data_IF_018171916673
#
_entry.id   IF_018171916673
#
_cell.length_a   1.000
_cell.length_b   1.000
_cell.length_c   1.000
_cell.angle_alpha   90.00
_cell.angle_beta   90.00
_cell.angle_gamma   90.00
#
_symmetry.space_group_name_H-M   'P 1'
#
loop_
_entity.id
_entity.type
_entity.pdbx_description
1 polymer ?
#
# COMPACT_ATOMS: atom_id res chain seq x y z
N UNK A 1 31.55 29.99 4.54
CA UNK A 1 30.61 28.58 3.20
C UNK A 1 29.18 29.11 3.45
N UNK A 2 28.38 29.73 2.62
CA UNK A 2 26.63 29.34 3.05
C UNK A 2 26.23 28.22 2.17
N UNK A 3 25.95 27.37 2.86
CA UNK A 3 25.60 25.85 2.40
C UNK A 3 23.98 26.09 1.46
N UNK A 4 23.97 25.83 0.11
CA UNK A 4 22.65 26.00 -0.82
C UNK A 4 21.63 25.84 0.04
N UNK A 5 20.52 26.94 0.43
CA UNK A 5 19.52 27.41 0.85
C UNK A 5 18.27 26.00 0.17
N UNK A 6 18.31 25.00 0.91
CA UNK A 6 17.49 23.88 0.74
C UNK A 6 16.18 24.39 0.02
N UNK A 7 15.91 24.08 -1.21
CA UNK A 7 14.33 24.61 -1.66
C UNK A 7 13.14 23.92 -1.54
N UNK A 8 12.94 22.83 -1.46
CA UNK A 8 12.70 21.51 -1.39
C UNK A 8 12.53 20.77 -0.43
N UNK A 9 11.18 20.32 -0.20
CA UNK A 9 10.97 19.16 0.84
C UNK A 9 9.92 18.37 0.37
N UNK A 10 9.75 16.81 0.86
CA UNK A 10 9.07 15.78 1.03
C UNK A 10 8.04 15.85 2.36
N UNK A 11 7.03 15.75 1.78
CA UNK A 11 5.95 15.50 2.83
C UNK A 11 5.54 14.05 3.50
N UNK A 12 5.40 13.56 4.21
CA UNK A 12 4.93 12.10 4.04
C UNK A 12 3.19 12.50 5.00
N UNK A 13 2.31 12.36 5.11
CA UNK A 13 1.23 12.42 5.64
C UNK A 13 0.61 10.82 6.13
N UNK A 14 0.23 11.32 7.38
CA UNK A 14 0.19 9.91 7.85
C UNK A 14 1.24 8.66 7.98
N UNK A 15 1.47 8.74 9.57
CA UNK A 15 2.22 8.14 10.10
C UNK A 15 2.65 6.95 10.91
N UNK A 16 1.80 5.74 10.37
CA UNK A 16 1.55 4.75 10.71
C UNK A 16 2.44 3.68 9.94
N UNK A 17 1.60 2.22 10.27
CA UNK A 17 2.74 1.27 9.42
C UNK A 17 3.06 1.25 7.88
N UNK A 18 2.70 2.53 7.11
CA UNK A 18 3.40 2.12 5.90
C UNK A 18 3.92 3.54 5.78
N UNK A 19 3.61 5.17 6.24
CA UNK A 19 3.79 6.25 6.25
C UNK A 19 5.29 6.08 7.25
N UNK A 20 5.26 5.45 8.35
CA UNK A 20 6.91 5.67 8.91
C UNK A 20 8.23 4.97 8.16
N UNK A 21 7.93 3.43 7.51
CA UNK A 21 8.54 3.24 6.59
C UNK A 21 9.17 4.03 5.48
N UNK A 22 8.07 4.87 4.86
CA UNK A 22 8.59 5.59 3.69
C UNK A 22 8.86 6.96 3.89
N UNK A 23 8.90 7.49 5.36
CA UNK A 23 9.09 8.47 5.56
C UNK A 23 10.77 8.18 6.16
N UNK A 24 10.96 6.83 6.49
CA UNK A 24 12.13 6.85 7.24
C UNK A 24 13.50 6.11 5.75
N UNK A 25 12.51 5.82 4.82
CA UNK A 25 12.88 5.87 3.32
C UNK A 25 13.57 6.96 2.92
N UNK A 26 12.78 7.81 2.51
CA UNK A 26 12.75 9.17 1.93
C UNK A 26 13.76 9.70 2.69
N UNK A 27 13.37 10.24 4.19
CA UNK A 27 14.54 11.04 4.75
C UNK A 27 15.84 10.75 4.34
N UNK A 28 16.13 9.66 4.45
CA UNK A 28 17.92 9.28 4.10
C UNK A 28 18.89 9.76 2.71
N UNK A 29 17.92 10.65 1.94
CA UNK A 29 18.56 10.76 0.49
C UNK A 29 17.84 12.15 0.78
N UNK A 30 16.67 12.80 1.20
CA UNK A 30 16.27 14.01 0.34
C UNK A 30 15.17 14.58 1.67
N UNK A 31 14.99 16.08 1.78
CA UNK A 31 14.75 16.50 2.55
C UNK A 31 13.51 16.11 3.06
N UNK A 32 13.03 15.71 3.90
CA UNK A 32 11.57 14.33 4.12
C UNK A 32 10.59 15.21 5.54
N UNK A 33 10.20 15.68 5.75
CA UNK A 33 9.16 15.75 7.21
C UNK A 33 7.80 14.67 7.50
N UNK A 34 7.40 14.58 8.31
CA UNK A 34 6.44 13.72 8.72
C UNK A 34 5.11 14.42 8.75
N UNK A 35 4.30 14.36 8.66
CA UNK A 35 2.88 14.69 9.97
C UNK A 35 2.10 13.74 10.07
N UNK A 36 1.39 13.98 10.74
CA UNK A 36 -0.17 12.68 11.08
C UNK A 36 -1.10 13.91 12.15
N UNK A 37 -1.92 13.26 11.90
CA UNK A 37 -3.08 13.62 13.18
C UNK A 37 -2.87 13.61 14.82
N UNK A 38 -1.95 12.80 14.87
CA UNK A 38 -1.28 12.48 16.42
C UNK A 38 0.07 13.33 16.31
N UNK A 39 0.19 14.09 17.05
CA UNK A 39 1.57 15.33 16.68
C UNK A 39 2.36 14.37 17.34
N UNK A 40 2.04 13.47 18.63
CA UNK A 40 3.17 12.62 19.12
C UNK A 40 4.23 11.97 18.22
N UNK A 41 3.75 11.61 17.28
CA UNK A 41 4.51 10.75 15.71
C UNK A 41 5.47 12.27 15.02
N UNK A 42 4.97 13.09 15.25
CA UNK A 42 5.58 13.94 14.09
C UNK A 42 7.23 14.41 15.08
N UNK A 43 7.96 14.74 14.25
CA UNK A 43 9.53 14.79 14.55
C UNK A 43 9.53 16.80 14.47
N UNK A 44 9.00 17.46 15.54
CA UNK A 44 8.87 18.82 15.24
C UNK A 44 9.96 19.69 15.22
N UNK A 45 10.98 19.01 15.63
CA UNK A 45 12.24 19.74 15.52
C UNK A 45 12.84 19.94 13.74
N UNK A 46 12.76 18.57 13.27
CA UNK A 46 12.63 18.20 11.92
C UNK A 46 11.94 19.22 11.37
N UNK A 47 10.75 18.89 11.51
CA UNK A 47 9.08 20.20 10.38
C UNK A 47 9.71 21.68 10.78
N UNK A 48 10.30 22.07 12.02
CA UNK A 48 10.98 23.28 12.18
C UNK A 48 12.35 23.46 10.91
N UNK A 49 12.97 22.90 10.41
CA UNK A 49 14.37 23.49 9.95
C UNK A 49 13.56 23.52 8.61
N UNK A 50 12.58 22.71 7.86
CA UNK A 50 11.94 22.77 6.86
C UNK A 50 10.71 23.37 6.93
N UNK A 51 10.49 24.39 7.36
CA UNK A 51 9.21 24.87 7.62
C UNK A 51 9.05 26.15 6.27
N UNK A 52 10.62 26.60 6.22
CA UNK A 52 10.62 27.58 4.41
C UNK A 52 10.33 26.60 3.58
N UNK A 53 10.61 25.58 3.25
CA UNK A 53 11.17 24.86 2.03
C UNK A 53 9.41 24.67 1.17
N UNK A 54 9.47 24.70 0.13
CA UNK A 54 8.05 24.08 -0.90
C UNK A 54 8.23 22.77 -0.69
N UNK A 55 7.16 22.42 -0.56
CA UNK A 55 6.44 20.86 -0.95
C UNK A 55 6.55 20.52 -2.32
N UNK A 56 7.46 19.78 -2.61
CA UNK A 56 7.79 19.20 -4.01
C UNK A 56 6.72 18.18 -4.27
N UNK A 57 6.72 17.03 -3.21
CA UNK A 57 6.05 16.12 -3.04
C UNK A 57 5.05 15.94 -1.82
N UNK A 58 3.69 15.50 -1.79
CA UNK A 58 3.41 15.29 -1.10
C UNK A 58 3.31 13.69 -0.59
N UNK A 59 3.21 12.82 0.05
CA UNK A 59 2.94 11.31 0.13
C UNK A 59 1.92 10.86 1.12
N UNK A 60 0.85 10.84 0.41
CA UNK A 60 -0.50 10.01 1.30
C UNK A 60 -0.40 8.74 1.52
N UNK A 61 -0.35 8.73 3.07
CA UNK A 61 -0.39 7.44 3.58
C UNK A 61 -1.26 6.63 4.75
N UNK A 62 -2.59 7.85 4.95
CA UNK A 62 -3.83 7.44 5.36
C UNK A 62 -4.66 6.62 5.17
N UNK A 63 -5.47 5.82 6.09
CA UNK A 63 -6.84 4.81 5.93
C UNK A 63 -6.93 5.49 4.84
N UNK A 64 -7.84 4.61 4.13
CA UNK A 64 -8.80 4.35 3.12
C UNK A 64 -10.46 4.48 3.68
N UNK A 65 -11.08 5.13 3.88
CA UNK A 65 -12.74 5.42 4.16
C UNK A 65 -13.55 6.51 3.11
N UNK A 66 -14.88 6.85 3.79
CA UNK A 66 -16.31 7.55 2.45
C UNK A 66 -14.94 9.09 2.78
N UNK A 67 -14.35 9.61 3.72
CA UNK A 67 -13.67 10.57 3.61
C UNK A 67 -12.50 10.99 2.96
N UNK A 68 -11.90 9.60 2.44
CA UNK A 68 -10.11 9.88 2.30
C UNK A 68 -9.94 11.07 0.82
N UNK A 69 -11.01 10.86 0.08
CA UNK A 69 -11.06 12.40 -1.13
C UNK A 69 -10.67 13.81 -0.15
N UNK A 70 -11.90 14.03 0.54
CA UNK A 70 -11.86 14.74 1.37
C UNK A 70 -10.37 15.67 2.42
N UNK A 71 -10.21 14.43 2.77
CA UNK A 71 -8.77 14.32 3.70
C UNK A 71 -7.96 14.83 2.59
N UNK A 72 -7.87 14.02 1.77
CA UNK A 72 -6.42 14.13 0.45
C UNK A 72 -6.31 16.19 0.35
N UNK A 73 -7.41 16.31 -0.46
CA UNK A 73 -7.29 17.96 -0.25
C UNK A 73 -7.26 18.60 0.77
N UNK A 74 -7.69 18.07 1.75
CA UNK A 74 -7.29 19.14 3.10
C UNK A 74 -6.11 19.19 3.14
N UNK A 75 -5.37 17.97 3.07
CA UNK A 75 -3.69 18.19 2.65
C UNK A 75 -3.05 18.62 1.54
N UNK A 76 -3.91 18.65 1.12
CA UNK A 76 -3.20 19.51 -0.40
C UNK A 76 -2.93 20.69 -0.42
N UNK A 77 -4.30 21.25 0.79
CA UNK A 77 -4.42 23.08 0.67
C UNK A 77 -3.44 23.11 1.81
N UNK A 78 -3.19 22.12 2.49
CA UNK A 78 -2.09 22.79 4.01
C UNK A 78 -1.08 23.06 2.84
N UNK A 79 -0.58 21.76 2.39
CA UNK A 79 0.95 21.97 2.00
C UNK A 79 1.51 22.25 0.52
N UNK A 80 0.48 22.78 -0.29
CA UNK A 80 0.62 23.01 -1.59
C UNK A 80 1.47 22.54 -2.61
N UNK A 81 1.25 21.14 -2.26
CA UNK A 81 2.70 20.60 -3.11
C UNK A 81 2.83 20.37 -4.69
N UNK A 82 3.94 20.16 -5.54
CA UNK A 82 3.90 19.92 -6.91
C UNK A 82 3.30 18.76 -7.47
N UNK A 83 3.19 17.60 -6.48
CA UNK A 83 2.89 16.17 -7.22
C UNK A 83 2.47 15.48 -5.94
N UNK A 84 1.30 14.98 -5.83
CA UNK A 84 0.63 14.18 -4.82
C UNK A 84 0.86 12.63 -5.43
N UNK A 85 1.33 11.95 -3.97
CA UNK A 85 1.50 10.17 -4.29
C UNK A 85 0.69 9.68 -3.49
N UNK A 86 -0.19 8.71 -3.48
CA UNK A 86 -0.71 7.93 -2.97
C UNK A 86 -0.39 6.61 -2.54
N UNK A 87 0.12 6.53 -1.66
CA UNK A 87 0.84 4.86 -1.39
C UNK A 87 -0.44 4.42 -0.40
N UNK A 88 -1.36 4.48 0.12
CA UNK A 88 -2.61 3.78 0.28
C UNK A 88 -3.40 2.62 -0.34
N UNK A 89 -3.92 1.58 0.00
CA UNK A 89 -4.69 0.89 -0.45
C UNK A 89 -6.15 2.10 -0.47
N UNK A 90 -6.34 1.89 -2.30
CA UNK A 90 -8.09 2.88 -1.99
C UNK A 90 -8.64 2.17 -3.75
N UNK A 91 -10.04 2.27 -3.05
CA UNK A 91 -11.07 2.11 -3.40
C UNK A 91 -10.75 2.17 -5.11
N UNK A 92 -10.96 1.65 -6.13
CA UNK A 92 -11.27 1.73 -7.97
C UNK A 92 -11.50 3.03 -8.24
N UNK A 93 -11.09 3.77 -9.30
CA UNK A 93 -11.52 5.16 -9.63
C UNK A 93 -11.15 5.66 -8.32
N UNK A 94 -10.42 6.08 -7.51
CA UNK A 94 -10.36 6.82 -6.78
C UNK A 94 -8.91 7.83 -7.19
N UNK A 95 -8.06 7.67 -7.72
CA UNK A 95 -7.06 8.42 -8.47
C UNK A 95 -7.38 9.43 -9.61
N UNK A 96 -8.66 8.66 -10.13
CA UNK A 96 -9.36 9.60 -11.10
C UNK A 96 -10.01 10.79 -10.91
N UNK A 97 -10.87 10.03 -9.73
CA UNK A 97 -11.99 11.17 -8.82
C UNK A 97 -10.99 12.83 -8.45
N UNK A 98 -9.73 11.88 -7.81
CA UNK A 98 -8.71 12.71 -6.82
C UNK A 98 -7.79 13.90 -8.30
N UNK A 99 -7.87 13.37 -9.13
CA UNK A 99 -6.81 14.34 -10.74
C UNK A 99 -7.95 14.75 -11.05
N UNK A 100 -9.35 15.23 -11.44
CA UNK A 100 -10.26 15.77 -11.40
C UNK A 100 -9.90 16.95 -10.51
N UNK A 101 -10.09 16.61 -9.35
CA UNK A 101 -10.40 17.65 -8.34
C UNK A 101 -9.30 18.63 -8.29
N UNK A 102 -7.90 18.22 -8.28
CA UNK A 102 -6.69 18.91 -8.08
C UNK A 102 -6.14 19.46 -9.13
N UNK A 103 -5.26 20.20 -9.39
CA UNK A 103 -5.10 21.17 -10.31
C UNK A 103 -3.27 20.56 -10.42
N UNK A 104 -2.44 19.51 -10.05
CA UNK A 104 -1.34 18.68 -10.05
C UNK A 104 -1.40 17.50 -10.24
N UNK A 105 -0.70 16.67 -10.81
CA UNK A 105 -0.57 14.96 -10.75
C UNK A 105 -0.58 14.18 -9.70
N UNK A 106 -1.44 13.87 -10.18
CA UNK A 106 -1.97 12.55 -8.45
C UNK A 106 -0.87 11.01 -9.08
N UNK A 107 0.20 10.73 -8.47
CA UNK A 107 0.47 8.97 -8.87
C UNK A 107 0.12 8.58 -8.05
N UNK A 108 -0.67 7.19 -8.24
CA UNK A 108 -1.04 6.35 -7.61
C UNK A 108 0.19 5.07 -7.22
N UNK A 109 0.78 4.63 -5.82
CA UNK A 109 1.93 3.86 -6.00
C UNK A 109 1.63 3.36 -4.91
N UNK A 110 0.98 2.16 -4.47
CA UNK A 110 0.44 1.38 -3.70
C UNK A 110 1.63 0.67 -2.92
N UNK A 111 1.79 0.36 -2.02
CA UNK A 111 2.56 -0.14 -0.88
C UNK A 111 2.24 -1.60 -0.96
N UNK A 112 3.44 -2.39 -1.22
CA UNK A 112 3.47 -3.89 -0.80
C UNK A 112 4.73 -4.11 -0.01
N UNK A 113 4.33 -5.38 1.03
CA UNK A 113 5.51 -5.88 2.30
C UNK A 113 4.67 -6.26 3.33
N UNK A 114 5.26 -6.83 4.20
CA UNK A 114 4.74 -7.16 5.09
C UNK A 114 5.45 -6.00 6.40
N UNK A 115 4.16 -6.03 7.14
CA UNK A 115 4.38 -4.66 8.12
C UNK A 115 6.14 -4.79 9.18
N UNK A 116 6.06 -5.87 9.80
CA UNK A 116 7.15 -5.78 10.33
C UNK A 116 8.74 -5.96 9.28
N UNK A 117 8.64 -5.54 8.30
CA UNK A 117 9.84 -5.85 7.60
C UNK A 117 9.66 -4.73 6.42
N UNK A 118 8.88 -3.76 6.78
CA UNK A 118 8.36 -2.91 5.09
C UNK A 118 9.43 -1.90 4.54
N UNK A 119 10.23 -1.70 5.65
CA UNK A 119 11.60 -1.00 5.14
C UNK A 119 12.05 -1.73 4.00
N UNK A 120 12.39 -3.01 4.70
CA UNK A 120 13.39 -3.75 3.83
C UNK A 120 12.31 -4.59 2.49
N UNK A 121 10.77 -4.63 2.85
CA UNK A 121 10.74 -5.02 1.29
C UNK A 121 10.19 -3.36 -0.01
N UNK A 122 10.02 -2.91 1.18
CA UNK A 122 10.42 -1.44 0.12
C UNK A 122 11.49 -1.49 -0.72
N UNK A 123 12.31 -1.99 -0.35
CA UNK A 123 13.81 -1.84 -1.30
C UNK A 123 13.72 -3.20 -2.31
N UNK A 124 12.94 -4.36 -1.47
CA UNK A 124 13.53 -5.13 -2.15
C UNK A 124 12.87 -5.54 -3.49
N UNK A 125 11.47 -5.28 -3.22
CA UNK A 125 10.08 -4.95 -4.34
C UNK A 125 10.18 -4.06 -5.44
N UNK A 126 9.87 -4.52 -6.35
CA UNK A 126 10.12 -3.43 -7.35
C UNK A 126 8.47 -2.18 -7.17
N UNK A 127 8.33 -1.29 -6.86
CA UNK A 127 7.36 -0.04 -6.69
C UNK A 127 6.32 0.36 -7.61
N UNK A 128 5.71 -0.43 -8.16
CA UNK A 128 4.52 -0.02 -9.19
C UNK A 128 4.23 1.29 -8.95
N UNK A 129 3.75 2.17 -9.73
CA UNK A 129 3.02 3.26 -10.28
C UNK A 129 2.51 3.80 -11.31
N UNK A 130 1.39 4.49 -11.31
CA UNK A 130 0.73 4.96 -12.34
C UNK A 130 0.08 6.13 -12.45
N UNK A 131 -0.26 6.96 -13.48
CA UNK A 131 -0.82 8.63 -13.22
C UNK A 131 -1.48 8.30 -14.75
N UNK A 132 -3.01 8.97 -14.68
CA UNK A 132 -3.77 10.17 -15.60
C UNK A 132 -3.03 10.09 -16.36
N UNK A 133 -3.57 10.08 -17.95
CA UNK A 133 -2.85 9.89 -18.84
C UNK A 133 -3.25 12.04 -19.03
N UNK A 134 -4.38 11.99 -18.93
CA UNK A 134 -4.79 13.47 -18.60
C UNK A 134 -4.23 14.69 -17.27
N UNK A 135 -3.50 13.82 -16.72
CA UNK A 135 -2.94 14.45 -15.41
C UNK A 135 -2.10 15.93 -16.04
N UNK A 136 -1.96 17.02 -15.29
CA UNK A 136 -0.12 17.97 -15.94
C UNK A 136 0.37 17.83 -15.66
N UNK A 137 1.18 18.69 -16.64
CA UNK A 137 2.82 17.94 -16.89
C UNK A 137 3.16 16.16 -16.36
N UNK A 138 2.67 15.28 -17.13
CA UNK A 138 2.61 13.75 -16.71
C UNK A 138 4.37 13.81 -16.71
N UNK A 139 4.80 13.76 -18.02
CA UNK A 139 6.36 13.42 -18.48
C UNK A 139 7.23 13.90 -17.10
N UNK A 140 6.74 14.93 -16.29
CA UNK A 140 8.00 16.07 -15.62
C UNK A 140 7.49 14.70 -14.41
N UNK A 141 6.62 15.10 -13.80
CA UNK A 141 5.68 14.09 -12.92
C UNK A 141 6.70 12.70 -12.49
N UNK A 142 6.16 12.00 -13.78
CA UNK A 142 6.82 10.38 -13.96
C UNK A 142 8.55 10.58 -13.50
N UNK A 143 9.19 11.66 -14.29
CA UNK A 143 10.29 11.55 -14.38
C UNK A 143 11.19 12.11 -12.72
N UNK A 144 9.95 13.17 -12.37
CA UNK A 144 10.64 13.35 -10.93
C UNK A 144 10.70 12.27 -10.06
N UNK A 145 9.48 11.61 -10.18
CA UNK A 145 9.21 10.48 -8.78
C UNK A 145 10.25 9.48 -9.26
N UNK A 146 10.10 9.11 -10.52
CA UNK A 146 11.54 7.86 -10.54
C UNK A 146 12.77 8.25 -9.94
N UNK A 147 13.46 9.39 -10.28
CA UNK A 147 14.24 10.06 -9.68
C UNK A 147 14.77 9.80 -8.22
N UNK A 148 13.35 10.33 -7.43
CA UNK A 148 13.81 10.48 -6.28
C UNK A 148 13.70 8.36 -5.69
N UNK A 149 12.82 8.09 -6.17
CA UNK A 149 12.64 6.77 -5.79
C UNK A 149 14.07 5.89 -6.09
N UNK A 150 14.76 5.86 -7.48
CA UNK A 150 16.12 5.63 -7.95
C UNK A 150 17.02 5.70 -6.56
N UNK A 151 17.14 7.85 -6.12
CA UNK A 151 17.61 8.04 -5.45
C UNK A 151 18.15 6.97 -4.35
N UNK A 152 16.56 6.77 -3.41
CA UNK A 152 16.40 6.14 -2.54
C UNK A 152 16.54 4.30 -2.47
N UNK A 153 17.38 4.16 -3.48
CA UNK A 153 17.42 2.59 -3.99
C UNK A 153 16.39 1.82 -4.09
N UNK A 154 15.17 2.56 -4.57
CA UNK A 154 13.77 1.60 -5.20
C UNK A 154 13.24 1.67 -6.77
N UNK A 155 13.44 0.70 -6.80
CA UNK A 155 13.52 0.17 -8.50
C UNK A 155 11.50 0.39 -9.00
N UNK A 156 11.43 1.03 -9.80
CA UNK A 156 9.83 0.92 -9.93
C UNK A 156 9.18 0.80 -11.63
N UNK A 157 8.30 0.62 -11.43
CA UNK A 157 7.68 0.33 -13.00
C UNK A 157 6.32 0.58 -12.76
N UNK A 158 6.45 1.68 -14.31
CA UNK A 158 5.19 2.13 -14.27
C UNK A 158 3.77 1.31 -14.85
N UNK A 159 2.69 1.72 -14.78
CA UNK A 159 1.84 0.67 -15.33
C UNK A 159 0.90 1.83 -15.96
N UNK A 160 -0.22 1.12 -17.37
CA UNK A 160 -0.55 2.09 -18.21
C UNK A 160 -1.33 2.84 -17.65
N UNK A 161 -2.60 2.75 -16.20
CA UNK A 161 -3.30 3.57 -15.56
C UNK A 161 -3.14 3.13 -14.15
N UNK A 162 -3.98 4.50 -13.54
CA UNK A 162 -4.41 3.90 -11.90
C UNK A 162 -5.02 2.73 -11.99
N UNK A 163 -6.63 2.53 -12.68
CA UNK A 163 -7.24 2.13 -12.40
C UNK A 163 -6.54 0.61 -11.86
N UNK A 164 -5.84 0.12 -13.41
CA UNK A 164 -4.88 -0.97 -13.49
C UNK A 164 -4.05 -1.66 -12.27
N UNK A 165 -3.89 -0.56 -11.70
CA UNK A 165 -2.82 -0.56 -10.44
C UNK A 165 -3.10 -0.67 -9.55
N UNK A 166 -4.89 0.01 -9.32
CA UNK A 166 -5.42 -0.07 -7.71
C UNK A 166 -5.96 -1.51 -7.94
N UNK A 167 -6.71 -2.25 -9.14
CA UNK A 167 -7.43 -3.17 -8.92
C UNK A 167 -6.07 -4.63 -8.67
N UNK A 168 -4.93 -4.40 -9.63
CA UNK A 168 -4.25 -5.24 -8.90
C UNK A 168 -3.67 -5.54 -7.67
N UNK A 169 -3.71 -4.04 -6.62
CA UNK A 169 -3.21 -4.21 -5.26
C UNK A 169 -4.56 -4.77 -4.43
N UNK A 170 -5.55 -5.18 -5.14
CA UNK A 170 -6.90 -5.45 -3.97
C UNK A 170 -6.74 -6.76 -5.01
N UNK A 171 -6.99 -7.16 -6.24
CA UNK A 171 -7.31 -8.40 -6.60
C UNK A 171 -6.00 -9.24 -6.55
N UNK A 172 -4.94 -8.90 -7.03
CA UNK A 172 -4.05 -9.50 -7.23
C UNK A 172 -3.10 -10.40 -6.03
N UNK A 173 -2.93 -8.96 -5.38
CA UNK A 173 -1.84 -8.87 -4.06
C UNK A 173 -2.85 -9.41 -2.56
N UNK A 174 -3.69 -8.64 -2.25
CA UNK A 174 -4.66 -8.92 -1.51
C UNK A 174 -5.49 -9.80 -1.35
N UNK A 175 -5.96 -10.06 -2.42
CA UNK A 175 -7.71 -11.45 -2.11
C UNK A 175 -6.94 -12.45 -2.96
N UNK A 176 -6.18 -12.29 -3.63
CA UNK A 176 -5.38 -13.68 -4.48
C UNK A 176 -4.70 -14.31 -2.37
N UNK A 177 -4.15 -13.85 -1.65
CA UNK A 177 -3.38 -13.90 -0.62
C UNK A 177 -4.45 -14.63 0.39
N UNK A 178 -5.72 -13.67 0.45
CA UNK A 178 -6.89 -13.94 1.02
C UNK A 178 -7.67 -15.05 0.90
N UNK A 179 -7.77 -15.74 -0.43
CA UNK A 179 -7.87 -17.01 -1.19
C UNK A 179 -7.22 -18.13 -0.80
N UNK A 180 -5.98 -18.02 -0.76
CA UNK A 180 -4.91 -18.96 -0.11
C UNK A 180 -5.21 -19.26 1.37
N UNK A 181 -5.64 -18.28 2.11
CA UNK A 181 -5.55 -18.79 3.63
C UNK A 181 -7.00 -19.38 3.69
N UNK A 182 -8.01 -18.89 2.63
CA UNK A 182 -9.39 -19.70 3.12
C UNK A 182 -9.50 -20.91 2.85
N UNK A 183 -8.75 -21.35 1.08
CA UNK A 183 -8.28 -22.89 0.84
C UNK A 183 -7.67 -23.58 2.13
N UNK A 184 -6.71 -23.22 2.89
CA UNK A 184 -5.58 -23.60 4.22
C UNK A 184 -7.16 -23.82 5.03
N UNK A 185 -7.94 -22.93 5.45
CA UNK A 185 -9.12 -23.07 6.64
C UNK A 185 -10.05 -24.20 5.95
N UNK A 186 -10.88 -24.06 4.74
CA UNK A 186 -11.64 -25.11 4.26
C UNK A 186 -10.74 -26.25 4.46
N UNK A 187 -9.62 -26.73 3.94
CA UNK A 187 -8.84 -28.04 3.93
C UNK A 187 -8.75 -28.40 5.67
N UNK A 188 -8.35 -27.27 6.50
CA UNK A 188 -9.11 -28.10 7.95
C UNK A 188 -9.76 -28.19 8.15
N UNK A 189 -10.58 -27.53 8.25
CA UNK A 189 -11.85 -27.98 8.15
C UNK A 189 -12.55 -29.34 8.10
N UNK A 190 -11.97 -29.78 6.59
CA UNK A 190 -12.39 -31.03 6.29
C UNK A 190 -11.60 -32.01 6.98
N UNK A 191 -10.23 -31.74 7.16
CA UNK A 191 -9.63 -32.79 7.43
C UNK A 191 -10.10 -33.33 9.14
N UNK A 192 -10.31 -32.26 10.12
CA UNK A 192 -10.80 -32.18 11.23
C UNK A 192 -12.09 -32.93 11.55
N UNK A 193 -13.11 -32.88 10.60
CA UNK A 193 -14.73 -33.53 10.00
C UNK A 193 -14.41 -34.70 10.29
N UNK A 194 -13.39 -34.97 9.31
CA UNK A 194 -12.74 -36.80 8.64
C UNK A 194 -11.68 -37.28 9.78
N UNK A 195 -11.23 -36.43 11.08
CA UNK A 195 -10.32 -36.84 11.58
C UNK A 195 -9.10 -37.18 11.00
N UNK A 196 -8.78 -37.07 10.13
CA UNK A 196 -7.71 -37.08 9.13
C UNK A 196 -6.53 -35.93 9.79
N UNK A 197 -5.16 -36.58 9.64
CA UNK A 197 -3.95 -35.36 10.27
C UNK A 197 -4.02 -34.30 8.54
N UNK A 198 -3.99 -32.93 9.07
CA UNK A 198 -4.33 -32.09 8.07
C UNK A 198 -2.40 -31.77 7.37
N UNK A 199 -1.37 -31.90 8.24
CA UNK A 199 -0.29 -31.74 7.69
C UNK A 199 0.43 -33.28 6.42
N UNK A 200 -0.03 -34.39 7.23
CA UNK A 200 0.03 -35.58 6.45
C UNK A 200 -0.62 -35.36 5.53
N UNK A 201 -2.11 -35.21 5.08
CA UNK A 201 -2.76 -34.63 4.11
C UNK A 201 -1.98 -33.65 2.91
N UNK A 202 -1.91 -32.63 3.51
CA UNK A 202 -0.51 -31.89 2.58
C UNK A 202 0.42 -32.11 2.28
N UNK A 203 1.35 -33.43 3.04
CA UNK A 203 2.55 -33.97 2.10
C UNK A 203 2.37 -34.79 0.63
N UNK A 204 1.00 -34.93 0.25
CA UNK A 204 0.80 -35.19 -1.01
C UNK A 204 0.72 -34.39 -2.55
N UNK A 205 0.48 -33.35 -1.32
CA UNK A 205 1.03 -31.70 -2.96
C UNK A 205 2.81 -31.41 -2.64
N UNK A 206 3.61 -32.01 -1.80
CA UNK A 206 4.61 -31.57 -1.88
C UNK A 206 5.84 -31.63 -2.67
N UNK A 207 5.58 -32.61 -3.15
CA UNK A 207 5.76 -33.51 -4.52
C UNK A 207 5.41 -32.80 -5.83
N UNK A 208 4.16 -32.63 -5.94
CA UNK A 208 3.59 -31.58 -7.08
C UNK A 208 4.12 -29.98 -7.08
N UNK A 209 4.32 -29.52 -5.92
CA UNK A 209 4.66 -28.62 -5.95
C UNK A 209 6.57 -28.05 -6.52
N UNK A 210 7.19 -29.27 -6.19
CA UNK A 210 8.53 -29.57 -6.50
C UNK A 210 8.36 -29.69 -7.90
N UNK A 211 7.73 -29.89 -9.11
CA UNK A 211 8.00 -30.24 -9.89
C UNK A 211 6.98 -29.31 -11.22
N UNK A 212 5.86 -29.08 -10.63
CA UNK A 212 5.35 -27.83 -11.46
C UNK A 212 5.24 -26.28 -10.59
N UNK A 213 6.00 -26.05 -9.77
CA UNK A 213 6.17 -24.69 -9.60
C UNK A 213 5.14 -24.79 -8.15
N UNK A 214 5.52 -23.73 -7.90
CA UNK A 214 4.82 -23.18 -6.16
C UNK A 214 4.05 -22.83 -6.48
N UNK A 215 2.68 -23.76 -5.56
CA UNK A 215 1.43 -23.85 -5.18
C UNK A 215 2.07 -23.67 -3.90
N UNK A 216 1.74 -22.67 -3.33
CA UNK A 216 2.14 -22.01 -1.78
C UNK A 216 0.73 -22.83 -1.39
N UNK A 217 1.60 -23.54 -0.20
CA UNK A 217 0.57 -24.20 1.28
C UNK A 217 0.37 -22.74 1.78
N UNK A 218 -0.63 -22.69 2.31
CA UNK A 218 -0.68 -21.52 3.42
C UNK A 218 -0.99 -22.06 4.99
N UNK A 219 -1.15 -21.49 6.25
CA UNK A 219 -1.40 -22.10 7.15
C UNK A 219 -2.87 -21.93 7.72
N UNK A 220 -3.56 -22.49 7.81
CA UNK A 220 -5.18 -21.98 8.10
C UNK A 220 -5.26 -21.18 9.36
N UNK A 221 -5.44 -19.96 9.47
CA UNK A 221 -5.91 -19.57 10.54
C UNK A 221 -6.67 -18.00 10.40
N UNK A 222 -7.51 -17.91 11.20
CA UNK A 222 -8.22 -16.67 10.85
C UNK A 222 -7.51 -15.15 10.67
N UNK A 223 -7.96 -14.83 9.46
CA UNK A 223 -7.67 -13.31 8.89
C UNK A 223 -7.81 -12.48 9.88
N UNK A 224 -7.39 -12.08 10.30
CA UNK A 224 -7.10 -10.74 11.11
C UNK A 224 -6.32 -9.49 10.89
N UNK A 225 -6.68 -8.64 11.35
CA UNK A 225 -5.20 -7.16 10.93
C UNK A 225 -5.96 -6.27 10.04
N UNK A 226 -5.06 -5.39 9.38
CA UNK A 226 -5.53 -4.29 9.02
C UNK A 226 -5.40 -4.36 7.26
N UNK A 227 -5.07 -5.46 6.79
CA UNK A 227 -5.07 -5.45 5.33
C UNK A 227 -5.63 -6.34 4.13
N UNK A 228 -6.06 -7.88 4.76
CA UNK A 228 -6.79 -8.72 3.87
C UNK A 228 -8.56 -7.91 4.43
N UNK A 229 -9.16 -8.45 5.07
CA UNK A 229 -10.27 -7.94 5.20
C UNK A 229 -10.93 -6.94 4.80
N UNK A 230 -10.65 -5.28 5.63
CA UNK A 230 -10.92 -4.16 5.17
C UNK A 230 -10.63 -4.03 3.62
N UNK A 231 -9.48 -4.16 2.98
CA UNK A 231 -9.38 -4.20 1.73
C UNK A 231 -10.45 -5.15 0.73
N UNK A 232 -10.74 -6.38 1.09
CA UNK A 232 -12.00 -6.98 0.43
C UNK A 232 -12.98 -5.77 0.29
N UNK A 233 -13.58 -5.21 1.51
CA UNK A 233 -14.49 -4.23 1.04
C UNK A 233 -14.68 -3.28 0.33
N UNK A 234 -12.79 -2.66 -0.56
CA UNK A 234 -13.08 -1.77 -1.11
C UNK A 234 -14.04 -2.16 -2.82
N UNK A 235 -14.24 -3.37 -2.55
CA UNK A 235 -14.69 -3.52 -3.97
C UNK A 235 -16.26 -4.61 -3.69
N UNK A 236 -17.23 -4.29 -3.77
CA UNK A 236 -18.49 -4.92 -3.59
C UNK A 236 -18.67 -6.16 -4.61
N UNK A 237 -18.05 -7.26 -4.45
CA UNK A 237 -17.84 -8.33 -4.84
C UNK A 237 -18.08 -9.81 -4.64
N UNK A 238 -19.59 -10.60 -5.19
CA UNK A 238 -19.72 -11.83 -4.36
C UNK A 238 -18.19 -12.83 -4.07
N UNK A 239 -17.49 -12.77 -4.92
CA UNK A 239 -16.36 -13.52 -4.62
C UNK A 239 -15.48 -13.24 -3.30
N UNK A 240 -15.49 -12.14 -3.28
CA UNK A 240 -14.89 -11.44 -2.36
C UNK A 240 -15.42 -11.39 -0.95
N UNK A 241 -16.64 -11.27 -0.92
CA UNK A 241 -17.30 -11.71 0.28
C UNK A 241 -17.58 -12.62 0.61
N UNK A 242 -17.16 -14.11 -0.10
CA UNK A 242 -17.42 -15.19 0.51
C UNK A 242 -15.91 -15.55 1.04
N UNK A 243 -14.76 -15.03 1.18
CA UNK A 243 -14.05 -14.98 1.72
C UNK A 243 -14.28 -14.41 3.17
N UNK A 244 -14.94 -13.36 3.67
CA UNK A 244 -14.95 -12.71 4.82
C UNK A 244 -16.02 -13.75 5.43
N UNK A 245 -17.18 -14.44 4.84
CA UNK A 245 -18.02 -15.57 5.10
C UNK A 245 -17.59 -16.72 5.46
N UNK A 246 -16.40 -17.48 4.91
CA UNK A 246 -15.50 -18.37 5.63
C UNK A 246 -14.97 -18.30 6.52
N UNK A 247 -14.21 -16.98 6.92
CA UNK A 247 -13.45 -16.19 7.39
C UNK A 247 -13.94 -16.51 8.79
N UNK A 248 -15.44 -16.23 9.10
CA UNK A 248 -16.31 -15.93 9.95
C UNK A 248 -16.57 -17.55 10.59
N UNK A 249 -16.56 -18.42 9.55
CA UNK A 249 -17.43 -19.61 9.94
C UNK A 249 -15.90 -20.50 10.55
N UNK A 250 -14.58 -20.03 9.93
CA UNK A 250 -13.74 -20.73 10.48
C UNK A 250 -13.43 -19.61 11.91
N UNK A 251 -13.59 -18.96 11.92
CA UNK A 251 -14.17 -18.46 13.95
C UNK A 251 -14.79 -19.31 14.63
N UNK A 252 -15.83 -19.40 14.25
CA UNK A 252 -16.40 -20.32 14.80
C UNK A 252 -16.05 -21.76 15.18
N UNK A 253 -14.90 -22.35 13.93
CA UNK A 253 -14.76 -23.37 14.37
C UNK A 253 -13.54 -23.74 15.00
N UNK A 254 -12.89 -22.54 15.11
CA UNK A 254 -11.75 -22.53 16.54
C UNK A 254 -12.26 -22.09 17.87
N UNK A 255 -13.66 -21.83 18.13
CA UNK A 255 -14.44 -21.84 19.43
C UNK A 255 -14.79 -22.97 19.76
#
# INVERSE_FOLDING_TARGET
MNSPKLKEKLVVAGLGEIGMPILKLLSKKVPTVGYDINEKLIDKKKSDKYTSCETSFLNICIPFNEKFPENVITLYNKFNPKYLVIHSTISPHTTQKLQKKLPIPVIYSATRGVHKRMLYDLKRYTKFFAIEANAPNVNLAVRNYVKIMKKCGVKTKRMSTPITLELAKIIVDTSYYGWLITYAQISKMIASKLKVDYDEMWQFADEIHKYLGNRPKMFPGFIGGHCVIPNLELIDDKMLNLIREINLDYSKFLS
#
